data_IF_774737414124
#
_entry.id   IF_774737414124
#
_cell.length_a   1.000
_cell.length_b   1.000
_cell.length_c   1.000
_cell.angle_alpha   90.00
_cell.angle_beta   90.00
_cell.angle_gamma   90.00
#
_symmetry.space_group_name_H-M   'P 1'
#
loop_
_entity.id
_entity.type
_entity.pdbx_description
1 polymer ?
#
# COMPACT_ATOMS: atom_id res chain seq x y z
N UNK A 1 -0.28 -30.29 0.26
CA UNK A 1 -0.91 -29.52 -0.92
C UNK A 1 -1.70 -28.51 -0.27
N UNK A 2 -1.43 -27.42 -0.92
CA UNK A 2 -1.76 -25.92 -0.54
C UNK A 2 -3.42 -26.37 -1.34
N UNK A 3 -4.48 -26.13 -0.64
CA UNK A 3 -6.13 -26.22 -1.30
C UNK A 3 -6.35 -25.07 -2.18
N UNK A 4 -6.87 -24.87 -3.09
CA UNK A 4 -7.45 -23.74 -3.66
C UNK A 4 -8.90 -24.16 -4.13
N UNK A 5 -9.33 -22.73 -3.88
CA UNK A 5 -11.13 -22.49 -4.19
C UNK A 5 -11.18 -21.76 -4.81
N UNK A 6 -12.51 -22.11 -5.95
CA UNK A 6 -12.67 -20.82 -6.60
C UNK A 6 -13.78 -20.00 -5.86
N UNK A 7 -13.51 -18.70 -6.32
CA UNK A 7 -14.28 -17.15 -5.17
C UNK A 7 -14.40 -16.32 -6.31
N UNK A 8 -15.37 -15.59 -6.29
CA UNK A 8 -15.93 -14.43 -6.42
C UNK A 8 -14.96 -13.12 -6.20
N UNK A 9 -15.02 -12.20 -7.03
CA UNK A 9 -14.41 -11.03 -6.84
C UNK A 9 -15.37 -9.90 -6.66
N UNK A 10 -14.96 -9.65 -5.07
CA UNK A 10 -16.21 -8.15 -4.72
C UNK A 10 -16.43 -6.92 -5.33
N UNK A 11 -15.60 -6.97 -6.03
CA UNK A 11 -15.49 -5.64 -7.29
C UNK A 11 -16.05 -6.33 -8.51
N UNK A 12 -15.09 -6.41 -9.34
CA UNK A 12 -15.56 -7.00 -10.52
C UNK A 12 -16.50 -8.11 -10.90
N UNK A 13 -16.74 -8.99 -9.74
CA UNK A 13 -17.98 -10.62 -9.53
C UNK A 13 -17.17 -11.43 -10.70
N UNK A 14 -15.83 -11.67 -11.13
CA UNK A 14 -15.60 -12.21 -11.79
C UNK A 14 -15.13 -13.58 -11.08
N UNK A 15 -14.79 -14.73 -11.40
CA UNK A 15 -14.60 -16.07 -10.18
C UNK A 15 -13.07 -16.55 -10.53
N UNK A 16 -12.35 -16.35 -10.01
CA UNK A 16 -11.10 -16.82 -9.81
C UNK A 16 -10.32 -17.65 -8.57
N UNK A 17 -9.37 -17.90 -9.07
CA UNK A 17 -8.97 -19.05 -8.01
C UNK A 17 -7.99 -18.33 -6.98
N UNK A 18 -8.25 -18.72 -5.42
CA UNK A 18 -7.62 -18.54 -4.47
C UNK A 18 -6.96 -19.55 -3.58
N UNK A 19 -6.52 -19.35 -2.89
CA UNK A 19 -6.20 -20.47 -1.61
C UNK A 19 -6.83 -20.32 -0.53
N UNK A 20 -7.31 -21.51 -0.14
CA UNK A 20 -8.27 -21.73 1.19
C UNK A 20 -7.69 -20.87 2.02
N UNK A 21 -6.22 -21.09 2.64
CA UNK A 21 -5.78 -20.16 3.45
C UNK A 21 -6.25 -18.69 3.49
N UNK A 22 -5.98 -18.30 2.40
CA UNK A 22 -6.26 -16.65 1.94
C UNK A 22 -7.20 -16.47 2.13
N UNK A 23 -8.37 -17.31 2.05
CA UNK A 23 -9.72 -17.14 1.86
C UNK A 23 -10.06 -17.25 3.70
N UNK A 24 -9.81 -18.26 4.22
CA UNK A 24 -9.82 -17.82 5.68
C UNK A 24 -9.29 -16.52 6.45
N UNK A 25 -8.44 -16.14 5.78
CA UNK A 25 -7.68 -15.23 6.62
C UNK A 25 -8.11 -13.81 5.69
N UNK A 26 -9.32 -13.94 4.98
CA UNK A 26 -10.04 -12.85 4.63
C UNK A 26 -8.94 -11.61 3.18
N UNK A 27 -7.99 -12.45 3.00
CA UNK A 27 -6.94 -11.54 2.42
C UNK A 27 -7.33 -11.54 0.67
N UNK A 28 -7.79 -13.55 0.14
CA UNK A 28 -7.89 -13.37 -1.10
C UNK A 28 -9.85 -13.08 -1.72
N UNK A 29 -9.75 -11.48 -1.12
CA UNK A 29 -11.53 -10.96 -2.06
C UNK A 29 -11.56 -10.79 -3.23
N UNK A 30 -10.22 -9.96 -4.02
CA UNK A 30 -9.83 -9.56 -4.75
C UNK A 30 -9.27 -10.52 -5.83
N UNK A 31 -9.78 -10.45 -7.08
CA UNK A 31 -8.45 -11.11 -8.08
C UNK A 31 -7.68 -10.69 -8.51
N UNK A 32 -7.37 -8.95 -8.36
CA UNK A 32 -5.86 -8.39 -8.57
C UNK A 32 -6.31 -7.02 -7.82
N UNK A 33 -4.83 -7.04 -7.43
CA UNK A 33 -4.68 -5.39 -7.50
C UNK A 33 -5.21 -3.95 -7.75
N UNK A 34 -5.99 -4.24 -8.57
CA UNK A 34 -6.04 -3.27 -9.30
C UNK A 34 -7.59 -2.77 -8.68
N UNK A 35 -8.62 -4.36 -8.28
CA UNK A 35 -9.57 -4.40 -7.88
C UNK A 35 -9.57 -3.73 -6.65
N UNK A 36 -8.79 -4.44 -5.68
CA UNK A 36 -8.70 -3.46 -4.57
C UNK A 36 -8.48 -2.43 -4.17
N UNK A 37 -7.62 -2.03 -5.17
CA UNK A 37 -7.41 -0.10 -5.17
C UNK A 37 -8.73 0.39 -5.75
N UNK A 38 -8.77 0.47 -6.78
CA UNK A 38 -10.75 1.08 -7.27
C UNK A 38 -11.32 1.06 -6.16
N UNK A 39 -11.72 0.03 -5.52
CA UNK A 39 -12.33 -0.71 -4.31
C UNK A 39 -12.04 0.83 -2.65
N UNK A 40 -10.87 0.49 -2.98
CA UNK A 40 -10.50 1.25 -2.08
C UNK A 40 -10.37 3.46 -1.78
N UNK A 41 -10.09 3.24 -3.41
CA UNK A 41 -10.38 4.78 -3.91
C UNK A 41 -11.62 4.97 -3.60
N UNK A 42 -12.64 4.75 -4.41
CA UNK A 42 -13.87 4.94 -4.16
C UNK A 42 -14.61 5.19 -2.73
N UNK A 43 -13.36 4.17 -1.26
CA UNK A 43 -13.99 4.57 -0.21
C UNK A 43 -12.85 6.02 0.12
N UNK A 44 -12.16 5.84 0.01
CA UNK A 44 -11.13 6.68 0.98
C UNK A 44 -10.87 8.13 -0.06
N UNK A 45 -10.56 8.30 -1.54
CA UNK A 45 -10.52 9.15 -2.06
C UNK A 45 -8.95 9.51 -2.03
N UNK A 46 -8.37 8.96 -1.54
CA UNK A 46 -6.41 8.96 -1.25
C UNK A 46 -6.26 9.40 -2.32
N UNK A 47 -5.86 9.07 -3.25
CA UNK A 47 -5.44 9.15 -5.25
C UNK A 47 -5.77 10.32 -5.14
N UNK A 48 -6.86 11.05 -5.28
CA UNK A 48 -7.49 12.04 -5.72
C UNK A 48 -6.53 13.73 -4.76
N UNK A 49 -6.88 13.21 -3.08
CA UNK A 49 -6.05 14.03 -2.16
C UNK A 49 -4.65 14.10 -2.85
N UNK A 50 -4.03 13.00 -3.21
CA UNK A 50 -2.25 12.68 -3.51
C UNK A 50 -2.31 13.72 -4.62
N UNK A 51 -3.02 13.63 -5.88
CA UNK A 51 -3.11 14.66 -6.83
C UNK A 51 -3.17 15.98 -6.80
N UNK A 52 -4.25 16.22 -6.22
CA UNK A 52 -4.22 17.67 -5.93
C UNK A 52 -3.32 18.29 -4.81
N UNK A 53 -2.43 18.04 -3.80
CA UNK A 53 -0.97 17.83 -3.39
C UNK A 53 0.02 18.11 -4.38
N UNK A 54 0.03 17.54 -5.43
CA UNK A 54 1.06 17.18 -6.39
C UNK A 54 0.34 18.68 -7.07
N UNK A 55 -0.76 19.00 -7.67
CA UNK A 55 -0.92 20.15 -8.27
C UNK A 55 -0.76 21.14 -7.74
N UNK A 56 -0.57 21.64 -6.73
CA UNK A 56 -0.39 22.01 -5.96
C UNK A 56 1.23 22.71 -5.81
N UNK A 57 2.21 21.89 -5.95
CA UNK A 57 3.37 22.12 -5.65
C UNK A 57 4.30 22.00 -6.40
N UNK A 58 3.69 23.04 -7.56
CA UNK A 58 5.47 23.63 -8.29
C UNK A 58 6.47 24.50 -8.01
N UNK A 59 7.69 24.05 -8.46
CA UNK A 59 8.97 24.50 -7.65
C UNK A 59 9.51 23.51 -6.27
N UNK A 60 10.65 22.81 -6.90
CA UNK A 60 11.75 22.42 -5.67
C UNK A 60 12.66 21.83 -6.58
N UNK A 61 13.47 22.25 -7.41
CA UNK A 61 14.21 21.47 -8.08
C UNK A 61 15.45 21.35 -6.99
N UNK A 62 16.08 20.36 -6.22
CA UNK A 62 16.92 20.50 -5.38
C UNK A 62 18.34 20.67 -6.08
N UNK A 63 19.19 21.75 -6.34
CA UNK A 63 20.51 21.16 -6.98
C UNK A 63 21.33 21.45 -5.95
N UNK A 64 21.83 19.75 -6.63
CA UNK A 64 22.70 18.60 -5.98
C UNK A 64 24.30 18.86 -5.84
N UNK A 65 24.55 19.87 -5.05
CA UNK A 65 26.12 20.31 -5.29
C UNK A 65 26.71 20.74 -4.11
N UNK A 66 25.31 20.89 -2.58
CA UNK A 66 25.68 21.23 -1.76
C UNK A 66 25.46 20.52 0.03
N UNK A 67 25.09 20.01 0.07
CA UNK A 67 24.97 18.35 0.94
C UNK A 67 25.04 17.21 1.22
N UNK A 68 26.43 16.81 0.99
CA UNK A 68 27.15 15.83 0.62
C UNK A 68 28.04 15.48 1.69
N UNK A 69 28.52 16.54 2.77
CA UNK A 69 29.48 16.73 3.28
C UNK A 69 29.31 16.61 5.03
N UNK A 70 27.98 16.57 5.57
CA UNK A 70 27.82 16.86 6.68
C UNK A 70 26.74 16.03 6.89
N UNK A 71 26.58 14.81 6.42
CA UNK A 71 25.83 13.96 6.84
C UNK A 71 26.35 12.49 7.20
N UNK A 72 27.85 12.52 7.06
CA UNK A 72 28.83 11.21 7.82
C UNK A 72 28.60 10.75 8.61
N UNK A 73 28.56 11.74 9.96
CA UNK A 73 28.14 10.91 11.24
C UNK A 73 27.43 11.14 11.92
N UNK A 74 26.00 10.49 11.40
CA UNK A 74 24.67 10.48 12.24
C UNK A 74 24.43 8.78 11.72
N UNK A 75 24.77 8.10 13.26
CA UNK A 75 24.73 6.91 13.08
C UNK A 75 23.25 6.49 13.12
N UNK A 76 22.84 6.61 12.41
CA UNK A 76 21.00 5.92 12.10
C UNK A 76 21.03 4.32 12.54
N UNK A 77 20.84 4.17 13.97
CA UNK A 77 20.51 3.02 14.80
C UNK A 77 19.32 2.58 13.99
N UNK A 78 19.48 1.05 13.83
CA UNK A 78 18.63 0.78 13.25
C UNK A 78 18.06 -0.13 14.86
N UNK A 79 17.11 1.10 14.83
CA UNK A 79 15.56 0.63 15.51
C UNK A 79 14.27 0.22 15.33
N UNK A 80 14.52 -1.10 15.69
CA UNK A 80 13.27 -2.25 15.25
C UNK A 80 12.68 -2.31 16.44
N UNK A 81 12.07 -0.86 16.72
CA UNK A 81 10.28 -0.75 17.70
C UNK A 81 9.41 -1.54 17.20
N UNK A 82 9.10 -2.67 17.88
CA UNK A 82 8.11 -3.26 17.44
C UNK A 82 6.70 -2.46 18.00
N UNK A 83 5.37 -2.68 17.18
CA UNK A 83 4.33 -1.74 17.98
C UNK A 83 2.54 -1.79 16.78
N UNK A 84 2.66 -2.96 16.99
CA UNK A 84 1.15 -2.61 16.42
C UNK A 84 0.28 -3.03 17.89
N UNK A 85 -0.29 -2.03 18.43
CA UNK A 85 -0.96 -1.67 19.42
C UNK A 85 -2.26 -2.28 19.41
N UNK A 86 -2.61 -3.41 20.05
CA UNK A 86 -4.29 -3.57 20.10
C UNK A 86 -5.06 -2.56 20.32
N UNK A 87 -5.95 -1.78 19.62
CA UNK A 87 -7.01 -0.43 20.04
C UNK A 87 -7.98 -1.47 19.57
N UNK A 88 -8.84 -1.85 20.91
CA UNK A 88 -9.91 -2.60 21.44
C UNK A 88 -10.00 -3.68 21.54
#
# INVERSE_FOLDING_TARGET
>A
MASTVQVACQWCRKAFTARTADRKRGWARFCSKSCKASKQEKRTGQNAAFHERRVGSGNGFFDDDDVMSEISDMDFGASDGGGYESIR
#
